data_IF_202946190225
#
_entry.id   IF_202946190225
#
_cell.length_a   1.000
_cell.length_b   1.000
_cell.length_c   1.000
_cell.angle_alpha   90.00
_cell.angle_beta   90.00
_cell.angle_gamma   90.00
#
_symmetry.space_group_name_H-M   'P 1'
#
loop_
_entity.id
_entity.type
_entity.pdbx_description
1 polymer ?
#
# COMPACT_ATOMS: atom_id res chain seq x y z
N UNK A 1 -23.06 12.56 13.17
CA UNK A 1 -21.78 13.27 13.56
C UNK A 1 -21.40 11.72 13.51
N UNK A 2 -20.47 11.60 13.39
CA UNK A 2 -19.66 10.41 13.64
C UNK A 2 -18.35 10.61 14.03
N UNK A 3 -18.07 10.67 15.66
CA UNK A 3 -16.51 11.20 16.13
C UNK A 3 -15.40 10.36 15.28
N UNK A 4 -14.97 10.83 14.96
CA UNK A 4 -13.73 10.62 14.57
C UNK A 4 -13.00 9.73 15.82
N UNK A 5 -12.85 8.82 15.52
CA UNK A 5 -12.48 7.58 15.97
C UNK A 5 -11.02 7.95 16.20
N UNK A 6 -10.62 8.11 18.05
CA UNK A 6 -9.50 8.62 18.28
C UNK A 6 -8.37 7.77 17.36
N UNK A 7 -7.05 8.45 16.88
CA UNK A 7 -6.25 7.79 16.75
C UNK A 7 -5.16 7.53 17.68
N UNK A 8 -5.19 6.10 17.72
CA UNK A 8 -4.12 5.45 19.21
C UNK A 8 -2.86 5.56 19.13
N UNK A 9 -1.89 6.48 19.72
CA UNK A 9 -0.19 6.48 19.77
C UNK A 9 0.44 5.21 19.92
N UNK A 10 1.29 4.41 19.78
CA UNK A 10 2.15 3.43 20.12
C UNK A 10 3.11 4.21 21.07
N UNK A 11 3.42 3.70 22.20
CA UNK A 11 5.08 4.28 23.12
C UNK A 11 5.78 3.31 23.31
N UNK A 12 7.47 3.32 23.11
CA UNK A 12 8.02 2.39 24.00
C UNK A 12 7.27 2.34 25.61
N UNK A 13 7.83 0.33 25.76
CA UNK A 13 7.78 0.75 27.06
C UNK A 13 8.40 0.89 28.62
N UNK A 14 7.58 1.37 28.87
CA UNK A 14 7.72 2.71 30.10
C UNK A 14 8.89 3.75 29.88
N UNK A 15 8.41 4.84 28.71
CA UNK A 15 8.64 5.65 28.29
C UNK A 15 7.35 6.07 28.04
N UNK A 16 7.44 7.94 27.73
CA UNK A 16 6.08 8.88 27.09
C UNK A 16 6.74 8.87 25.37
N UNK A 17 8.03 8.37 25.02
CA UNK A 17 8.10 8.46 24.42
C UNK A 17 7.56 7.49 22.56
N UNK A 18 7.16 8.33 22.05
CA UNK A 18 6.42 7.54 20.97
C UNK A 18 7.26 6.84 19.64
N UNK A 19 6.93 5.81 19.34
CA UNK A 19 7.55 5.56 18.10
C UNK A 19 6.99 5.56 16.85
N UNK A 20 6.48 6.50 16.39
CA UNK A 20 5.44 6.81 14.89
C UNK A 20 4.47 6.07 14.81
N UNK A 21 4.66 4.96 15.19
CA UNK A 21 3.25 3.68 15.13
C UNK A 21 1.88 4.47 15.46
N UNK A 22 0.62 4.57 14.82
CA UNK A 22 -0.47 5.16 14.85
C UNK A 22 -1.42 3.66 14.46
N UNK A 23 -2.47 3.70 15.26
CA UNK A 23 -3.08 2.32 15.25
C UNK A 23 -4.96 2.98 15.01
N UNK A 24 -5.29 2.47 14.01
CA UNK A 24 -6.74 3.45 13.60
C UNK A 24 -7.65 2.09 13.36
N UNK A 25 -9.08 2.25 13.98
CA UNK A 25 -10.15 1.45 13.77
C UNK A 25 -10.66 1.59 12.67
N UNK A 26 -10.35 0.59 11.71
CA UNK A 26 -11.62 0.64 9.92
C UNK A 26 -12.02 -0.16 10.01
N UNK A 27 -12.76 -0.21 9.27
CA UNK A 27 -13.54 -0.91 8.64
C UNK A 27 -13.39 -1.13 6.79
N UNK A 28 -13.12 -2.04 5.83
CA UNK A 28 -12.66 -2.37 4.80
C UNK A 28 -14.57 -2.26 4.19
N UNK A 29 -14.30 -1.63 2.99
CA UNK A 29 -15.19 -1.93 1.91
C UNK A 29 -15.28 -3.73 1.58
N UNK A 30 -16.73 -4.01 1.06
CA UNK A 30 -16.45 -5.59 0.88
C UNK A 30 -15.49 -6.34 -0.35
N UNK A 31 -15.05 -5.20 -1.00
CA UNK A 31 -14.10 -5.06 -2.77
C UNK A 31 -12.98 -5.20 -2.07
N UNK A 32 -12.39 -4.98 -1.06
CA UNK A 32 -11.31 -4.51 -0.63
C UNK A 32 -10.74 -5.75 0.65
N UNK A 33 -10.08 -7.14 -0.16
CA UNK A 33 -9.76 -7.87 1.04
C UNK A 33 -8.26 -7.44 1.95
N UNK A 34 -7.56 -6.73 1.74
CA UNK A 34 -6.30 -6.29 2.17
C UNK A 34 -5.79 -5.04 1.60
N UNK A 35 -5.01 -4.22 2.48
CA UNK A 35 -4.19 -2.83 2.02
C UNK A 35 -2.74 -3.62 1.96
N UNK A 36 -1.81 -3.07 0.61
CA UNK A 36 -0.37 -3.43 0.94
C UNK A 36 0.45 -3.08 1.67
N UNK A 37 1.53 -3.55 2.57
CA UNK A 37 2.36 -3.11 3.18
C UNK A 37 2.93 -1.65 2.96
N UNK A 38 3.14 -1.20 1.84
CA UNK A 38 2.77 0.43 1.02
C UNK A 38 1.83 0.82 0.87
N UNK A 39 1.11 1.24 1.07
CA UNK A 39 -0.33 1.81 0.47
C UNK A 39 -0.08 2.96 0.68
N UNK A 40 -0.61 3.67 -1.06
CA UNK A 40 -0.52 4.96 -1.16
C UNK A 40 -2.08 5.59 -0.33
N UNK A 41 -1.55 6.57 0.19
CA UNK A 41 -2.83 7.61 0.68
C UNK A 41 -3.34 8.67 0.06
N UNK A 42 -3.90 9.06 -0.33
CA UNK A 42 -4.30 10.27 -0.26
C UNK A 42 -4.72 10.99 0.68
N UNK A 43 -3.47 12.16 1.03
CA UNK A 43 -3.33 13.07 2.24
C UNK A 43 -3.68 14.90 1.58
N UNK A 44 -3.84 15.32 2.61
CA UNK A 44 -4.13 16.48 2.38
C UNK A 44 -2.42 17.52 1.71
N UNK A 45 -1.48 16.70 2.15
CA UNK A 45 -0.41 17.59 1.58
C UNK A 45 -0.24 16.53 0.22
N UNK A 46 -0.71 15.81 -0.39
CA UNK A 46 -0.81 15.00 -1.51
C UNK A 46 -0.93 13.66 -1.34
N UNK A 47 -0.12 12.54 -2.60
CA UNK A 47 -0.54 11.44 -2.18
C UNK A 47 1.43 10.97 -1.48
N UNK A 48 1.05 10.17 -0.94
CA UNK A 48 2.28 9.63 0.75
C UNK A 48 1.84 8.05 0.52
N UNK A 49 2.92 7.59 0.46
CA UNK A 49 3.05 6.18 0.85
C UNK A 49 3.36 5.66 2.75
N UNK A 50 2.08 4.96 2.99
CA UNK A 50 2.38 4.48 4.35
C UNK A 50 2.64 2.93 4.79
N UNK A 51 3.32 2.66 5.75
CA UNK A 51 3.40 1.45 5.74
C UNK A 51 2.30 1.22 7.03
N UNK A 52 1.71 0.03 6.32
CA UNK A 52 -0.16 -0.81 6.59
C UNK A 52 -0.12 -1.52 7.35
N UNK A 53 -0.09 -2.17 8.29
CA UNK A 53 -0.13 -3.61 9.10
C UNK A 53 -1.35 -4.03 9.92
N UNK A 54 -2.31 -4.82 9.38
CA UNK A 54 -3.47 -5.20 9.95
C UNK A 54 -4.12 -6.74 10.02
N UNK A 55 -4.76 -6.76 10.86
CA UNK A 55 -5.21 -8.52 11.15
C UNK A 55 -5.02 -8.59 9.65
N UNK A 56 -5.12 -10.26 9.46
CA UNK A 56 -5.29 -10.90 8.62
C UNK A 56 -4.91 -10.36 7.03
N UNK A 57 -3.77 -9.69 6.77
CA UNK A 57 -2.72 -9.35 5.64
C UNK A 57 -2.66 -10.25 4.83
N UNK A 58 -3.43 -10.36 3.57
CA UNK A 58 -2.98 -10.87 2.86
C UNK A 58 -1.93 -10.12 1.57
N UNK A 59 -1.73 -10.97 0.77
CA UNK A 59 -0.40 -10.07 -0.26
C UNK A 59 -1.45 -9.80 -1.37
N UNK A 60 -1.36 -8.68 -1.76
CA UNK A 60 -2.19 -7.68 -2.76
C UNK A 60 -1.71 -7.56 -3.66
N UNK A 61 -1.71 -7.35 -5.16
CA UNK A 61 -1.33 -6.36 -6.13
C UNK A 61 -0.46 -5.61 -5.76
N UNK A 62 -0.12 -4.83 -5.93
CA UNK A 62 0.67 -3.14 -5.49
C UNK A 62 0.26 -2.13 -6.15
N UNK A 63 -0.45 -2.38 -7.53
CA UNK A 63 -1.02 -1.79 -8.92
C UNK A 63 -2.50 -1.54 -8.53
N UNK A 64 -3.08 -2.59 -8.09
CA UNK A 64 -4.67 -2.96 -8.74
C UNK A 64 -5.06 -3.01 -7.48
N UNK A 65 -4.41 -3.32 -6.38
CA UNK A 65 -5.21 -4.26 -5.21
C UNK A 65 -5.95 -5.44 -4.84
N UNK A 66 -6.00 -6.12 -6.61
CA UNK A 66 -6.32 -7.84 -6.33
C UNK A 66 -5.48 -8.65 -5.27
N UNK A 67 -6.36 -9.81 -5.05
CA UNK A 67 -5.65 -10.72 -4.40
C UNK A 67 -5.22 -11.71 -5.02
N UNK A 68 -6.01 -11.85 -6.12
CA UNK A 68 -5.69 -12.97 -7.24
C UNK A 68 -4.23 -12.99 -8.33
N UNK A 69 -3.79 -12.22 -7.88
CA UNK A 69 -2.18 -11.83 -8.75
C UNK A 69 -0.59 -10.57 -8.19
N UNK A 70 -0.13 -11.36 -8.29
CA UNK A 70 0.92 -10.23 -7.67
C UNK A 70 1.44 -9.07 -8.95
N UNK A 71 1.89 -7.66 -9.10
CA UNK A 71 2.76 -6.83 -9.57
C UNK A 71 3.22 -7.39 -10.97
N UNK A 72 3.88 -8.13 -10.79
CA UNK A 72 4.89 -9.44 -12.44
C UNK A 72 3.37 -9.39 -12.87
N UNK A 73 2.41 -10.25 -12.96
CA UNK A 73 1.42 -10.77 -12.82
C UNK A 73 -0.09 -10.05 -13.59
N UNK A 74 0.53 -8.58 -12.94
CA UNK A 74 -0.86 -8.24 -13.32
C UNK A 74 -1.37 -8.04 -14.57
N UNK A 75 -2.84 -7.55 -14.95
CA UNK A 75 -2.70 -7.30 -16.47
C UNK A 75 -2.76 -5.54 -17.18
N UNK A 76 -2.53 -4.91 -16.07
CA UNK A 76 -2.67 -3.69 -15.94
C UNK A 76 -1.17 -3.06 -15.43
N UNK A 77 -0.39 -3.90 -15.50
CA UNK A 77 1.31 -3.73 -15.54
C UNK A 77 1.87 -3.66 -16.90
N UNK A 78 2.88 -2.47 -17.07
CA UNK A 78 3.39 -1.78 -17.90
C UNK A 78 4.78 -2.00 -17.82
N UNK A 79 5.87 -1.80 -18.58
CA UNK A 79 7.23 -1.25 -18.34
C UNK A 79 7.26 -0.04 -18.45
N UNK A 80 7.53 0.79 -17.07
CA UNK A 80 7.74 2.11 -17.85
C UNK A 80 8.55 2.53 -18.32
N UNK A 81 9.52 2.06 -19.34
CA UNK A 81 10.44 2.34 -20.25
C UNK A 81 10.23 1.96 -21.74
N UNK A 82 9.26 1.10 -21.92
CA UNK A 82 8.64 0.75 -23.23
C UNK A 82 7.51 0.42 -23.31
N UNK A 83 6.42 0.79 -22.17
CA UNK A 83 5.26 0.62 -22.11
C UNK A 83 4.65 -0.93 -22.66
N UNK A 84 5.69 -1.98 -22.61
CA UNK A 84 5.18 -3.28 -23.03
C UNK A 84 4.81 -3.88 -21.65
N UNK A 85 4.11 -5.21 -21.75
CA UNK A 85 3.66 -6.21 -20.43
C UNK A 85 4.64 -7.52 -20.58
N UNK A 86 4.64 -7.82 -19.09
CA UNK A 86 5.40 -9.40 -19.12
C UNK A 86 7.16 -8.80 -18.91
N UNK A 87 7.29 -7.91 -18.21
CA UNK A 87 8.70 -7.71 -18.02
C UNK A 87 9.03 -6.53 -16.73
N UNK A 88 9.84 -6.46 -15.78
CA UNK A 88 10.13 -5.27 -14.87
C UNK A 88 10.75 -4.22 -15.58
N UNK A 89 10.95 -2.84 -15.84
CA UNK A 89 12.17 -1.84 -16.40
C UNK A 89 13.82 -2.27 -16.30
N UNK A 90 14.19 -2.96 -14.97
CA UNK A 90 15.33 -3.80 -14.89
C UNK A 90 15.83 -4.77 -16.00
N UNK A 91 14.59 -5.20 -16.33
CA UNK A 91 14.69 -6.66 -17.34
C UNK A 91 13.86 -6.43 -18.39
N UNK A 92 14.29 -4.83 -18.82
CA UNK A 92 14.05 -4.60 -20.06
C UNK A 92 14.85 -4.19 -21.50
N UNK A 93 14.43 -5.16 -22.12
CA UNK A 93 15.49 -4.94 -23.52
C UNK A 93 15.69 -3.95 -24.62
N UNK A 94 14.61 -3.24 -24.11
CA UNK A 94 14.51 -1.56 -25.06
C UNK A 94 15.76 -1.00 -25.05
N UNK A 95 16.75 -0.54 -25.54
CA UNK A 95 17.69 0.27 -26.17
C UNK A 95 16.98 1.46 -25.94
N UNK A 96 16.49 2.59 -25.33
CA UNK A 96 16.37 3.99 -25.44
C UNK A 96 17.70 4.37 -26.17
N UNK A 97 17.71 5.08 -27.17
CA UNK A 97 19.26 6.30 -28.07
C UNK A 97 18.83 7.45 -26.97
#
# INVERSE_FOLDING_TARGET
MLSPSCIKLRVYPGTSIEDGTRYVKTRFPKEVASLPYSTKIETAEGPQYFRVMHSHQVKTCRLCMSPDHLLKDCPDFKCYKCEERGHFARDCNAVRC
#
